data_IF_535971854016
#
_entry.id   IF_535971854016
#
_cell.length_a   1.000
_cell.length_b   1.000
_cell.length_c   1.000
_cell.angle_alpha   90.00
_cell.angle_beta   90.00
_cell.angle_gamma   90.00
#
_symmetry.space_group_name_H-M   'P 1'
#
loop_
_entity.id
_entity.type
_entity.pdbx_description
1 polymer ?
#
# COMPACT_ATOMS: atom_id res chain seq x y z
N UNK A 1 -2.60 -4.19 17.34
CA UNK A 1 -3.71 -3.74 16.12
C UNK A 1 -2.64 -4.21 14.84
N UNK A 2 -2.74 -4.97 13.90
CA UNK A 2 -2.23 -5.37 12.55
C UNK A 2 -1.78 -4.15 11.97
N UNK A 3 -0.55 -3.69 11.61
CA UNK A 3 -0.24 -2.64 10.77
C UNK A 3 -0.03 -2.85 8.98
N UNK A 4 -0.21 -4.37 8.73
CA UNK A 4 0.22 -4.25 7.35
C UNK A 4 -1.12 -3.73 6.42
N UNK A 5 -2.45 -3.90 6.73
CA UNK A 5 -3.73 -3.22 5.98
C UNK A 5 -3.45 -1.32 6.07
N UNK A 6 -2.84 -0.76 6.91
CA UNK A 6 -2.51 0.51 7.11
C UNK A 6 -1.44 0.73 5.96
N UNK A 7 -0.14 0.12 6.43
CA UNK A 7 0.46 0.18 4.71
C UNK A 7 0.22 -0.22 3.96
N UNK A 8 -0.44 -1.62 3.57
CA UNK A 8 -0.77 -1.56 2.12
C UNK A 8 -1.32 -0.14 1.92
N UNK A 9 -2.61 0.24 2.40
CA UNK A 9 -3.53 1.16 1.77
C UNK A 9 -2.77 2.58 1.37
N UNK A 10 -1.73 2.75 2.47
CA UNK A 10 -0.91 4.12 2.09
C UNK A 10 -0.11 3.39 1.06
N UNK A 11 0.39 2.69 0.79
CA UNK A 11 1.33 2.97 -0.74
C UNK A 11 0.24 2.38 -2.12
N UNK A 12 -1.23 2.13 -2.03
CA UNK A 12 -2.04 2.58 -2.89
C UNK A 12 -2.60 3.98 -3.22
N UNK A 13 -2.57 4.48 -1.77
CA UNK A 13 -2.89 5.81 -2.03
C UNK A 13 -1.87 6.93 -2.58
N UNK A 14 -0.33 6.04 -1.86
CA UNK A 14 0.60 6.95 -2.93
C UNK A 14 0.68 6.73 -4.37
N UNK A 15 0.64 5.44 -4.72
CA UNK A 15 0.29 5.21 -6.23
C UNK A 15 -0.62 5.78 -7.22
N UNK A 16 -1.91 6.01 -6.67
CA UNK A 16 -3.01 6.56 -7.21
C UNK A 16 -2.92 8.14 -7.08
N UNK A 17 -1.97 8.79 -6.24
CA UNK A 17 -2.24 10.38 -6.37
C UNK A 17 -1.36 10.83 -7.47
N UNK A 18 -2.15 12.23 -7.76
CA UNK A 18 -1.59 12.77 -9.22
C UNK A 18 -0.69 13.74 -8.55
N UNK A 19 -0.59 13.95 -7.70
CA UNK A 19 0.29 15.21 -7.03
C UNK A 19 1.44 14.62 -6.17
N UNK A 20 2.44 15.16 -6.66
CA UNK A 20 3.75 14.16 -6.08
C UNK A 20 3.44 14.57 -4.14
N UNK A 21 3.44 15.57 -3.93
CA UNK A 21 2.98 15.88 -2.72
C UNK A 21 2.38 15.38 -1.58
N UNK A 22 0.78 14.89 -1.98
CA UNK A 22 -0.29 13.81 -1.85
C UNK A 22 0.59 12.83 -1.73
N UNK A 23 1.38 12.32 -2.81
CA UNK A 23 2.28 11.10 -3.36
C UNK A 23 3.24 10.79 -1.89
N UNK A 24 4.01 11.57 -1.94
CA UNK A 24 5.33 11.78 -0.58
C UNK A 24 4.30 12.08 1.10
N UNK A 25 3.23 12.49 1.02
CA UNK A 25 2.84 12.24 2.17
C UNK A 25 2.20 10.77 2.80
N UNK A 26 1.42 10.03 1.42
CA UNK A 26 1.46 8.68 2.00
C UNK A 26 2.69 7.55 2.35
N UNK A 27 3.49 7.79 1.45
CA UNK A 27 4.77 7.51 1.32
C UNK A 27 5.47 6.76 2.57
N UNK A 28 5.62 8.51 3.56
CA UNK A 28 5.97 8.71 5.14
C UNK A 28 4.85 7.82 5.91
N UNK A 29 3.72 7.98 5.72
CA UNK A 29 2.52 7.49 6.71
C UNK A 29 2.70 5.47 6.39
N UNK A 30 2.89 4.72 5.03
CA UNK A 30 3.64 3.92 4.43
C UNK A 30 4.98 3.47 5.43
N UNK A 31 5.90 4.03 5.93
CA UNK A 31 7.41 4.15 6.07
C UNK A 31 7.05 4.30 8.09
N UNK A 32 6.02 4.78 8.69
CA UNK A 32 6.01 4.50 9.80
C UNK A 32 4.78 3.62 10.33
N UNK A 33 4.16 2.55 8.80
CA UNK A 33 3.45 1.69 9.26
C UNK A 33 4.29 0.57 9.58
N UNK A 34 5.23 0.48 8.35
CA UNK A 34 6.16 0.19 8.24
C UNK A 34 7.43 -0.44 9.59
N UNK A 35 7.80 0.59 9.83
CA UNK A 35 8.13 0.77 11.28
C UNK A 35 7.69 0.20 12.57
N UNK A 36 6.15 -0.06 12.76
CA UNK A 36 5.49 -0.62 13.80
C UNK A 36 5.08 -1.97 13.42
N UNK A 37 5.15 -2.65 12.14
CA UNK A 37 5.25 -4.25 11.69
C UNK A 37 6.80 -4.65 11.96
N UNK A 38 8.17 -3.80 11.84
CA UNK A 38 9.31 -3.83 12.43
C UNK A 38 10.01 -4.06 14.20
N UNK A 39 8.56 -3.40 15.11
CA UNK A 39 8.77 -3.28 16.04
C UNK A 39 7.41 -4.66 16.76
N UNK A 40 6.90 -5.18 16.03
CA UNK A 40 6.00 -6.81 16.44
C UNK A 40 6.25 -7.16 15.13
N UNK A 41 6.92 -8.19 14.55
CA UNK A 41 7.14 -9.19 13.65
C UNK A 41 5.78 -9.73 13.93
N UNK A 42 5.91 -10.54 15.07
CA UNK A 42 4.88 -11.85 15.52
C UNK A 42 3.52 -11.72 15.05
N UNK A 43 3.06 -10.16 15.28
CA UNK A 43 1.64 -9.90 14.99
C UNK A 43 1.20 -10.24 13.54
N UNK A 44 2.23 -10.25 12.34
CA UNK A 44 1.78 -10.19 11.33
C UNK A 44 1.97 -11.82 10.68
N UNK A 45 2.89 -12.43 11.02
CA UNK A 45 3.57 -13.94 10.79
C UNK A 45 2.07 -15.06 10.13
N UNK A 46 0.92 -14.49 10.70
CA UNK A 46 -0.10 -15.77 9.92
C UNK A 46 -1.43 -15.20 9.28
N UNK A 47 -1.23 -13.79 8.37
CA UNK A 47 -2.00 -13.07 8.17
C UNK A 47 -2.26 -13.72 6.66
N UNK A 48 -3.65 -13.14 6.02
CA UNK A 48 -3.65 -13.73 4.96
C UNK A 48 -3.24 -12.03 3.71
N UNK A 49 -2.12 -12.10 3.20
CA UNK A 49 -2.02 -11.17 2.71
C UNK A 49 -2.76 -10.67 1.42
N UNK A 50 -3.42 -11.24 0.72
CA UNK A 50 -4.29 -11.24 -0.60
C UNK A 50 -5.53 -10.43 0.24
N UNK A 51 -6.12 -11.03 1.62
CA UNK A 51 -7.32 -10.33 2.13
C UNK A 51 -7.49 -9.23 2.81
N UNK A 52 -5.74 -8.86 3.30
CA UNK A 52 -5.28 -7.71 4.01
C UNK A 52 -4.73 -6.51 2.08
N UNK A 53 -4.60 -6.98 1.31
CA UNK A 53 -4.79 -6.22 0.33
C UNK A 53 -6.04 -5.88 -0.28
N UNK A 54 -6.95 -6.66 -0.23
CA UNK A 54 -8.58 -6.69 -0.68
C UNK A 54 -8.97 -5.41 0.51
N UNK A 55 -8.82 -5.66 1.43
CA UNK A 55 -9.51 -4.23 2.42
C UNK A 55 -8.22 -3.22 2.59
N UNK A 56 -7.54 -3.05 2.04
CA UNK A 56 -6.36 -2.14 1.70
C UNK A 56 -7.04 -0.88 0.87
N UNK A 57 -7.02 -2.26 -0.50
CA UNK A 57 -7.58 -0.97 -1.67
C UNK A 57 -8.50 -0.78 -1.32
N UNK A 58 -10.25 -1.31 -0.88
CA UNK A 58 -11.13 -0.38 -0.22
C UNK A 58 -10.88 1.07 0.57
N UNK A 59 -9.61 0.67 1.18
CA UNK A 59 -9.57 2.06 1.94
C UNK A 59 -9.18 3.21 1.27
N UNK A 60 -8.09 2.87 0.48
CA UNK A 60 -7.49 3.43 -0.31
C UNK A 60 -8.52 4.11 -1.49
N UNK A 61 -9.68 3.65 -1.94
CA UNK A 61 -10.76 4.11 -2.81
C UNK A 61 -11.68 4.62 -2.31
N UNK A 62 -11.69 5.04 -0.95
CA UNK A 62 -12.66 5.67 -0.03
C UNK A 62 -12.99 6.86 -0.60
N UNK A 63 -14.57 7.19 -1.00
CA UNK A 63 -14.58 8.19 -1.36
C UNK A 63 -14.43 9.79 -1.43
N UNK A 64 -13.55 10.04 -0.21
CA UNK A 64 -13.05 11.11 0.64
C UNK A 64 -11.57 11.50 -0.36
N UNK A 65 -10.94 10.51 -1.08
CA UNK A 65 -10.25 10.06 -1.81
C UNK A 65 -9.86 10.64 -3.06
N UNK A 66 -11.06 10.33 -4.29
CA UNK A 66 -11.63 10.83 -5.59
C UNK A 66 -11.20 11.49 -6.09
N UNK A 67 -11.00 12.76 -5.15
CA UNK A 67 -10.68 14.21 -5.88
C UNK A 67 -9.38 14.50 -6.27
N UNK A 68 -8.64 13.96 -5.16
CA UNK A 68 -6.97 13.82 -5.49
C UNK A 68 -6.65 12.78 -6.10
N UNK A 69 -6.95 11.17 -6.55
CA UNK A 69 -6.43 10.39 -7.33
C UNK A 69 -7.01 11.28 -9.02
N UNK A 70 -6.00 11.48 -9.28
CA UNK A 70 -5.63 12.12 -10.23
C UNK A 70 -5.15 11.78 -11.47
N UNK A 71 -6.05 10.05 -11.35
CA UNK A 71 -5.54 8.86 -12.32
C UNK A 71 -7.11 8.14 -12.72
N UNK A 72 -7.90 9.10 -13.93
CA UNK A 72 -9.01 8.17 -13.88
C UNK A 72 -8.93 6.72 -14.61
N UNK A 73 -9.17 5.45 -14.05
CA UNK A 73 -9.07 4.37 -14.58
C UNK A 73 -7.84 3.43 -14.32
N UNK A 74 -7.38 3.11 -13.32
CA UNK A 74 -6.25 1.88 -12.74
C UNK A 74 -7.15 0.59 -13.00
N UNK A 75 -6.73 -0.29 -13.18
CA UNK A 75 -7.14 -1.76 -12.61
C UNK A 75 -6.05 -1.69 -11.56
N UNK A 76 -6.47 -2.02 -10.16
CA UNK A 76 -5.24 -2.54 -9.07
C UNK A 76 -5.47 -3.96 -9.33
N UNK A 77 -4.07 -4.93 -9.04
CA UNK A 77 -4.67 -6.26 -9.16
C UNK A 77 -5.76 -6.94 -8.57
N UNK A 78 -6.13 -8.05 -8.92
CA UNK A 78 -7.19 -8.59 -7.91
C UNK A 78 -6.29 -9.37 -6.48
N UNK A 79 -4.75 -9.56 -6.82
CA UNK A 79 -3.90 -10.45 -5.65
C UNK A 79 -2.53 -9.40 -5.41
N UNK A 80 -2.33 -9.48 -4.25
CA UNK A 80 -1.38 -8.58 -3.95
C UNK A 80 -0.40 -9.20 -4.42
N UNK A 81 0.45 -7.48 -4.97
CA UNK A 81 1.73 -7.82 -5.80
C UNK A 81 2.97 -7.93 -4.73
N UNK A 82 2.92 -8.35 -3.48
CA UNK A 82 3.57 -8.79 -2.27
C UNK A 82 3.20 -10.01 -1.60
N UNK A 83 4.65 -10.43 -1.39
CA UNK A 83 4.33 -11.04 -0.46
C UNK A 83 4.23 -11.37 1.20
N UNK A 84 4.04 -11.96 1.83
CA UNK A 84 3.82 -10.81 3.75
C UNK A 84 5.62 -10.63 4.17
N UNK A 85 6.06 -12.03 3.46
CA UNK A 85 8.00 -11.36 3.96
C UNK A 85 8.44 -10.58 3.36
N UNK A 86 8.06 -10.11 1.92
CA UNK A 86 8.51 -8.45 1.15
C UNK A 86 8.07 -7.81 2.22
N UNK A 87 6.34 -7.89 2.87
CA UNK A 87 6.30 -6.65 3.72
C UNK A 87 6.89 -6.68 5.11
N UNK A 88 7.16 -8.11 5.67
CA UNK A 88 7.75 -7.72 6.81
C UNK A 88 9.42 -7.69 6.54
N UNK A 89 9.79 -7.71 5.54
CA UNK A 89 11.77 -7.37 6.12
C UNK A 89 12.03 -6.14 6.00
N UNK A 90 13.45 -5.44 6.82
CA UNK A 90 13.31 -4.45 7.58
C UNK A 90 14.17 -3.39 6.53
N UNK A 91 14.28 -4.15 4.99
CA UNK A 91 15.06 -3.53 3.94
C UNK A 91 13.97 -3.30 2.81
N UNK A 92 12.78 -3.68 3.30
CA UNK A 92 11.62 -3.14 2.10
C UNK A 92 11.52 -1.62 1.45
N UNK A 93 12.03 -1.56 0.59
CA UNK A 93 11.82 0.07 -0.06
C UNK A 93 10.48 0.88 -0.58
N UNK A 94 10.10 1.22 0.49
CA UNK A 94 8.82 2.07 0.50
C UNK A 94 8.34 2.77 -1.34
N UNK A 95 9.58 3.25 -1.85
CA UNK A 95 9.17 4.41 -3.03
C UNK A 95 9.42 2.91 -4.28
N UNK A 96 9.97 2.42 -3.93
CA UNK A 96 10.14 1.09 -4.92
C UNK A 96 8.60 0.20 -4.88
N UNK A 97 8.41 0.24 -3.68
CA UNK A 97 6.82 -0.56 -3.72
C UNK A 97 5.56 0.06 -4.41
N UNK A 98 5.73 1.63 -4.22
CA UNK A 98 4.79 2.71 -4.81
C UNK A 98 4.95 2.40 -6.34
N UNK A 99 6.04 2.34 -6.75
CA UNK A 99 6.32 2.13 -8.62
C UNK A 99 5.92 0.69 -8.82
N UNK A 100 6.01 -0.23 -7.64
CA UNK A 100 5.82 -1.70 -8.70
C UNK A 100 3.91 -1.71 -8.34
N UNK A 101 3.39 -1.51 -7.55
CA UNK A 101 1.95 -0.88 -7.72
C UNK A 101 1.12 0.35 -8.49
N UNK A 102 1.98 1.25 -8.97
CA UNK A 102 2.07 2.09 -10.27
C UNK A 102 1.89 1.22 -11.73
N UNK A 103 3.26 0.20 -11.78
CA UNK A 103 3.53 -0.38 -12.79
C UNK A 103 2.23 -1.63 -12.96
N UNK A 104 2.04 -2.23 -12.13
CA UNK A 104 0.89 -3.53 -12.25
C UNK A 104 -0.46 -2.97 -12.41
N UNK A 105 -1.07 -1.70 -11.71
CA UNK A 105 -1.99 -0.96 -12.58
C UNK A 105 -2.03 -0.30 -13.55
N UNK A 106 -0.99 -0.03 -14.65
CA UNK A 106 -0.81 0.37 -16.12
C UNK A 106 -0.75 -0.88 -17.04
N UNK A 107 -1.06 -1.96 -15.99
CA UNK A 107 -0.48 -3.24 -16.99
C UNK A 107 -2.21 -4.04 -17.28
N UNK A 108 -3.38 -3.29 -16.48
CA UNK A 108 -4.81 -4.15 -16.05
C UNK A 108 -5.17 -4.16 -17.98
#
# INVERSE_FOLDING_TARGET
>A
MNDVRPLLSSLVKAALMGDDRASLLWREEARQSHARILADPSAVANLKIDGMWTLAVGDAEAPEFREAEGQVEFGLPALCPFTLREIAAPDLDIDAAVERIRGSAATG
#
